data_IF_935995615463
#
_entry.id   IF_935995615463
#
_cell.length_a   1.000
_cell.length_b   1.000
_cell.length_c   1.000
_cell.angle_alpha   90.00
_cell.angle_beta   90.00
_cell.angle_gamma   90.00
#
_symmetry.space_group_name_H-M   'P 1'
#
loop_
_entity.id
_entity.type
_entity.pdbx_description
1 polymer ?
#
# COMPACT_ATOMS: atom_id res chain seq x y z
N UNK A 1 10.99 -8.69 17.11
CA UNK A 1 12.50 -8.67 16.61
C UNK A 1 12.76 -6.77 16.59
N UNK A 2 13.89 -6.88 16.65
CA UNK A 2 13.91 -4.81 16.50
C UNK A 2 14.07 -4.41 15.16
N UNK A 3 14.23 -5.68 14.23
CA UNK A 3 14.32 -4.64 13.07
C UNK A 3 13.09 -4.17 12.80
N UNK A 4 13.07 -3.19 11.72
CA UNK A 4 11.91 -2.81 11.10
C UNK A 4 10.63 -4.07 10.18
N UNK A 5 9.76 -4.12 9.79
CA UNK A 5 8.70 -4.63 9.41
C UNK A 5 7.90 -4.11 8.07
N UNK A 6 8.13 -4.43 7.04
CA UNK A 6 7.82 -3.74 5.51
C UNK A 6 6.52 -4.57 5.43
N UNK A 7 5.19 -4.18 4.88
CA UNK A 7 4.43 -4.76 4.42
C UNK A 7 4.44 -4.63 2.88
N UNK A 8 4.78 -5.60 2.18
CA UNK A 8 4.02 -5.98 0.31
C UNK A 8 2.51 -6.23 0.18
N UNK A 9 1.32 -5.15 0.59
CA UNK A 9 -0.06 -5.19 -0.52
C UNK A 9 -0.41 -5.85 -1.40
N UNK A 10 0.84 -5.30 -2.47
CA UNK A 10 1.19 -5.45 -3.82
C UNK A 10 1.39 -6.84 -4.61
N UNK A 11 2.21 -7.52 -4.36
CA UNK A 11 2.69 -8.72 -3.98
C UNK A 11 1.94 -9.86 -3.13
N UNK A 12 1.52 -9.32 -2.12
CA UNK A 12 0.88 -9.96 -0.87
C UNK A 12 -0.77 -10.87 -1.26
N UNK A 13 -1.42 -9.57 -2.21
CA UNK A 13 -2.20 -9.89 -2.65
C UNK A 13 -2.82 -10.38 -4.27
N UNK A 14 -1.85 -9.71 -5.15
CA UNK A 14 -1.48 -9.89 -6.32
C UNK A 14 -3.05 -9.40 -7.50
N UNK A 15 -3.59 -8.29 -6.37
CA UNK A 15 -4.51 -7.57 -7.39
C UNK A 15 -4.92 -5.98 -6.77
N UNK A 16 -4.54 -5.49 -7.44
CA UNK A 16 -5.03 -3.72 -7.14
C UNK A 16 -6.13 -3.53 -6.10
N UNK A 17 -7.67 -4.24 -6.14
CA UNK A 17 -8.45 -3.69 -5.66
C UNK A 17 -8.69 -4.33 -4.10
N UNK A 18 -7.56 -5.15 -4.03
CA UNK A 18 -6.93 -5.70 -2.36
C UNK A 18 -5.74 -4.49 -1.69
N UNK A 19 -5.12 -4.45 -2.83
CA UNK A 19 -3.89 -3.05 -1.90
C UNK A 19 -4.31 -2.29 -0.70
N UNK A 20 -5.19 -1.94 -1.01
CA UNK A 20 -6.20 -0.53 -0.18
C UNK A 20 -6.30 -1.37 0.68
N UNK A 21 -7.33 -2.26 0.96
CA UNK A 21 -7.66 -3.19 2.66
C UNK A 21 -6.64 -3.66 3.43
N UNK A 22 -5.41 -4.28 2.04
CA UNK A 22 -4.60 -5.21 3.22
C UNK A 22 -3.22 -4.13 3.47
N UNK A 23 -3.07 -2.83 2.87
CA UNK A 23 -2.31 -1.72 3.67
C UNK A 23 -2.61 -1.13 4.67
N UNK A 24 -4.21 -0.99 4.65
CA UNK A 24 -4.48 -0.33 6.36
C UNK A 24 -4.81 -1.29 7.56
N UNK A 25 -4.81 -2.87 6.50
CA UNK A 25 -4.79 -3.94 8.03
C UNK A 25 -3.41 -3.78 7.88
N UNK A 26 -2.23 -3.58 7.50
CA UNK A 26 -0.85 -3.98 7.97
C UNK A 26 -0.35 -2.68 8.65
N UNK A 27 -1.06 -1.15 8.56
CA UNK A 27 -0.40 -0.29 9.12
C UNK A 27 -1.46 -0.38 10.71
N UNK A 28 -2.84 -0.61 10.39
CA UNK A 28 -3.44 -1.52 11.99
C UNK A 28 -2.54 -2.13 12.56
N UNK A 29 -1.89 -3.16 11.84
CA UNK A 29 -1.16 -4.06 12.52
C UNK A 29 0.16 -3.81 13.31
N UNK A 30 0.95 -2.55 13.46
CA UNK A 30 1.88 -1.60 13.79
C UNK A 30 2.89 -2.41 12.17
N UNK A 31 2.88 -2.59 10.92
CA UNK A 31 3.89 -2.73 9.56
C UNK A 31 4.37 -0.78 10.20
N UNK A 32 6.09 -0.74 10.07
CA UNK A 32 6.66 0.15 9.59
C UNK A 32 6.76 0.91 8.56
N UNK A 33 6.36 0.15 7.76
CA UNK A 33 6.53 0.90 6.38
C UNK A 33 5.30 0.29 4.97
N UNK A 34 5.02 0.01 4.23
CA UNK A 34 4.38 -0.44 2.80
C UNK A 34 5.46 -0.26 1.95
N UNK A 35 5.39 -1.32 1.19
CA UNK A 35 5.41 -1.13 -0.22
C UNK A 35 4.52 -1.16 -1.10
N UNK A 36 4.26 -0.04 -2.29
CA UNK A 36 3.15 -0.33 -3.25
C UNK A 36 3.51 -0.47 -4.46
N UNK A 37 3.71 -0.85 -5.52
CA UNK A 37 3.40 -1.18 -7.12
C UNK A 37 3.08 -0.18 -7.69
N UNK A 38 3.08 0.76 -8.16
CA UNK A 38 2.62 1.73 -8.76
C UNK A 38 2.68 1.95 -10.45
N UNK A 39 2.02 2.46 -11.15
CA UNK A 39 2.49 2.45 -12.58
C UNK A 39 1.19 3.34 -13.15
N UNK A 40 1.48 4.45 -14.33
CA UNK A 40 0.46 5.43 -15.06
C UNK A 40 -0.50 4.37 -15.20
N UNK A 41 -0.14 3.35 -16.31
CA UNK A 41 -0.67 2.82 -17.29
C UNK A 41 -0.74 1.14 -16.59
N UNK A 42 -1.09 0.81 -16.04
CA UNK A 42 -0.99 -1.19 -14.88
C UNK A 42 -1.67 -1.75 -16.45
N UNK A 43 -2.69 -1.31 -17.57
CA UNK A 43 -3.05 -2.04 -18.10
C UNK A 43 -1.58 -2.24 -19.36
N UNK A 44 -0.73 -1.79 -19.60
CA UNK A 44 0.58 -1.54 -20.25
C UNK A 44 1.90 -1.81 -19.88
N UNK A 45 1.90 -1.76 -18.35
CA UNK A 45 2.68 -2.83 -17.57
C UNK A 45 3.46 -3.47 -17.90
N UNK A 46 5.03 -3.41 -18.08
CA UNK A 46 5.52 -5.16 -18.93
C UNK A 46 5.61 -5.95 -17.58
N UNK A 47 5.80 -5.83 -16.25
CA UNK A 47 5.65 -6.40 -15.12
C UNK A 47 4.22 -5.94 -14.26
N UNK A 48 4.13 -7.03 -13.60
CA UNK A 48 2.80 -6.64 -12.63
C UNK A 48 1.98 -5.75 -12.49
N UNK A 49 0.83 -5.33 -13.97
CA UNK A 49 0.25 -4.21 -14.01
C UNK A 49 -1.14 -4.82 -13.53
N UNK A 50 -1.18 -5.95 -13.09
CA UNK A 50 -2.43 -6.69 -12.16
C UNK A 50 -2.47 -6.41 -10.60
N UNK A 51 -1.72 -5.78 -10.36
CA UNK A 51 -1.16 -5.77 -8.72
C UNK A 51 -0.70 -4.09 -8.43
N UNK A 52 -0.29 -3.58 -9.42
CA UNK A 52 -0.23 -1.86 -9.66
C UNK A 52 -1.09 -1.18 -9.48
N UNK A 53 -1.35 -0.21 -8.60
CA UNK A 53 -1.87 1.12 -8.80
C UNK A 53 -2.06 1.81 -9.34
N UNK A 54 -3.09 2.65 -10.20
CA UNK A 54 -2.56 3.88 -10.51
C UNK A 54 -2.36 5.40 -10.02
N UNK A 55 -1.54 5.89 -10.49
CA UNK A 55 -1.02 7.32 -9.17
C UNK A 55 -2.48 7.48 -8.52
N UNK A 56 -3.33 8.27 -9.64
CA UNK A 56 -4.64 8.97 -8.66
C UNK A 56 -5.10 7.86 -7.45
N UNK A 57 -5.22 6.63 -7.72
CA UNK A 57 -5.63 5.30 -5.97
C UNK A 57 -4.62 4.82 -5.37
N UNK A 58 -3.00 5.70 -5.67
CA UNK A 58 -2.37 5.55 -4.99
C UNK A 58 -1.95 7.48 -4.32
N UNK A 59 -2.28 8.29 -4.52
CA UNK A 59 -2.66 9.58 -3.41
C UNK A 59 -3.99 9.43 -2.86
N UNK A 60 -4.91 8.61 -3.55
CA UNK A 60 -6.34 8.45 -2.95
C UNK A 60 -5.50 7.61 -1.35
N UNK A 61 -5.15 6.41 -1.77
CA UNK A 61 -4.72 5.40 -0.30
C UNK A 61 -3.55 6.15 0.35
N UNK A 62 -2.83 7.37 -0.17
CA UNK A 62 -2.21 7.53 1.13
C UNK A 62 -2.94 8.93 1.79
N UNK A 63 -3.82 9.61 1.11
CA UNK A 63 -4.67 10.35 1.90
C UNK A 63 -5.75 9.21 2.81
N UNK A 64 -5.97 8.41 2.45
CA UNK A 64 -6.30 7.21 3.40
C UNK A 64 -5.91 6.95 4.54
N UNK A 65 -4.55 6.90 4.46
CA UNK A 65 -3.56 6.04 5.23
C UNK A 65 -3.15 7.25 6.54
N UNK A 66 -3.32 8.49 6.00
CA UNK A 66 -2.05 9.45 6.76
C UNK A 66 -3.59 9.62 8.15
N UNK A 67 -4.51 9.63 8.26
CA UNK A 67 -5.49 9.71 9.78
C UNK A 67 -5.74 8.55 10.20
N UNK A 68 -5.24 7.14 9.76
CA UNK A 68 -5.00 6.14 10.37
C UNK A 68 -3.50 5.77 11.25
N UNK A 69 -2.43 6.10 10.45
CA UNK A 69 -1.37 6.18 10.99
C UNK A 69 -1.48 7.40 12.21
N UNK A 70 -1.96 8.73 11.75
CA UNK A 70 -2.11 9.54 13.13
C UNK A 70 -2.77 8.98 14.28
N UNK A 71 -4.10 8.11 14.14
CA UNK A 71 -4.66 7.36 15.41
C UNK A 71 -4.05 6.94 15.89
N UNK A 72 -2.88 5.86 15.02
CA UNK A 72 -2.24 5.19 15.76
C UNK A 72 -0.82 5.95 16.29
N UNK A 73 -0.44 7.22 16.85
CA UNK A 73 0.77 7.50 16.85
C UNK A 73 1.83 7.76 16.08
N UNK A 74 1.52 7.36 14.73
CA UNK A 74 2.79 7.45 13.61
C UNK A 74 2.21 8.75 12.73
N UNK A 75 3.55 9.03 11.94
CA UNK A 75 3.32 9.87 10.78
C UNK A 75 3.68 8.85 9.44
N UNK A 76 2.94 10.11 8.38
CA UNK A 76 3.20 9.43 7.31
C UNK A 76 3.86 9.92 6.26
#
# INVERSE_FOLDING_TARGET
>A
THLPIVADPSHGTGKWDLVGAVAKAAVAAGADALMIEVHPDPARAWSDGAQSLTVDRFVKLMNELRPLAEAMGREL
#
